data_IF_263918784759
#
_entry.id   IF_263918784759
#
_cell.length_a   1.000
_cell.length_b   1.000
_cell.length_c   1.000
_cell.angle_alpha   90.00
_cell.angle_beta   90.00
_cell.angle_gamma   90.00
#
_symmetry.space_group_name_H-M   'P 1'
#
loop_
_entity.id
_entity.type
_entity.pdbx_description
1 polymer ?
#
# COMPACT_ATOMS: atom_id res chain seq x y z
N UNK A 1 -12.01 -15.35 9.95
CA UNK A 1 -12.62 -14.61 8.49
C UNK A 1 -12.56 -16.07 8.18
N UNK A 2 -14.02 -16.01 7.55
CA UNK A 2 -14.72 -17.30 6.57
C UNK A 2 -14.20 -17.41 5.45
N UNK A 3 -14.26 -18.85 5.14
CA UNK A 3 -13.47 -19.09 3.40
C UNK A 3 -14.53 -19.05 2.99
N UNK A 4 -15.00 -19.05 1.53
CA UNK A 4 -15.35 -18.94 0.64
C UNK A 4 -14.92 -19.61 -0.64
N UNK A 5 -15.67 -20.44 -1.61
CA UNK A 5 -15.17 -21.03 -2.30
C UNK A 5 -15.82 -20.78 -3.28
N UNK A 6 -15.20 -20.19 -4.58
CA UNK A 6 -15.57 -19.70 -5.51
C UNK A 6 -15.00 -21.04 -6.80
N UNK A 7 -16.00 -20.86 -8.22
CA UNK A 7 -15.75 -21.81 -9.27
C UNK A 7 -15.12 -20.73 -10.27
N UNK A 8 -14.47 -20.16 -11.04
CA UNK A 8 -13.52 -19.83 -11.79
C UNK A 8 -13.23 -20.18 -12.94
N UNK A 9 -14.08 -19.63 -14.22
CA UNK A 9 -14.06 -20.57 -15.44
C UNK A 9 -12.82 -19.49 -16.15
N UNK A 10 -11.48 -19.86 -16.56
CA UNK A 10 -10.26 -19.37 -16.89
C UNK A 10 -10.39 -19.90 -18.27
N UNK A 11 -9.24 -19.55 -18.85
CA UNK A 11 -8.31 -19.91 -20.11
C UNK A 11 -7.29 -21.46 -19.59
N UNK A 12 -7.09 -22.42 -20.40
CA UNK A 12 -6.54 -23.42 -20.25
C UNK A 12 -4.81 -22.84 -20.53
N UNK A 13 -4.50 -21.83 -21.36
CA UNK A 13 -3.49 -21.40 -21.68
C UNK A 13 -3.00 -20.53 -20.22
N UNK A 14 -3.93 -19.73 -19.63
CA UNK A 14 -3.13 -18.95 -18.39
C UNK A 14 -3.20 -19.88 -16.93
N UNK A 15 -4.52 -20.90 -16.93
CA UNK A 15 -4.55 -22.08 -16.01
C UNK A 15 -2.60 -22.77 -16.01
N UNK A 16 -2.61 -23.07 -17.19
CA UNK A 16 -1.22 -23.85 -17.42
C UNK A 16 0.28 -23.38 -16.96
N UNK A 17 0.16 -21.62 -17.37
CA UNK A 17 1.00 -20.53 -17.06
C UNK A 17 1.16 -20.83 -15.39
N UNK A 18 -0.20 -20.25 -14.86
CA UNK A 18 -0.07 -19.75 -13.56
C UNK A 18 -0.37 -21.32 -12.49
N UNK A 19 0.45 -22.58 -12.91
CA UNK A 19 0.59 -23.63 -12.52
C UNK A 19 2.13 -23.78 -12.66
N UNK A 20 2.50 -23.63 -13.73
CA UNK A 20 3.97 -23.78 -13.88
C UNK A 20 4.75 -22.93 -12.75
N UNK A 21 3.96 -21.65 -12.27
CA UNK A 21 4.62 -20.34 -11.78
C UNK A 21 4.24 -20.51 -9.80
N UNK A 22 3.16 -21.31 -10.01
CA UNK A 22 3.03 -21.95 -8.94
C UNK A 22 4.38 -22.98 -8.17
N UNK A 23 4.12 -23.90 -9.23
CA UNK A 23 5.03 -25.04 -9.07
C UNK A 23 6.48 -24.32 -8.65
N UNK A 24 6.87 -23.24 -9.54
CA UNK A 24 8.19 -22.89 -9.38
C UNK A 24 8.25 -22.03 -8.02
N UNK A 25 7.43 -21.68 -7.72
CA UNK A 25 7.85 -20.90 -6.23
C UNK A 25 7.25 -22.19 -4.67
N UNK A 26 6.88 -23.47 -5.43
CA UNK A 26 6.42 -24.06 -4.14
C UNK A 26 5.39 -24.04 -3.33
N UNK A 27 4.25 -23.29 -4.09
CA UNK A 27 2.69 -23.31 -3.64
C UNK A 27 1.62 -23.86 -4.25
N UNK A 28 0.63 -23.76 -3.92
CA UNK A 28 -0.60 -24.02 -4.26
C UNK A 28 -1.04 -23.13 -5.69
N UNK A 29 -1.44 -23.38 -6.61
CA UNK A 29 -2.48 -22.80 -7.75
C UNK A 29 -3.69 -21.59 -6.55
N UNK A 30 -4.06 -22.04 -5.71
CA UNK A 30 -5.22 -21.05 -5.13
C UNK A 30 -4.53 -20.25 -3.83
N UNK A 31 -3.32 -20.74 -3.57
CA UNK A 31 -2.32 -19.82 -2.88
C UNK A 31 -1.97 -18.76 -4.13
N UNK A 32 -1.19 -18.57 -4.68
CA UNK A 32 -0.99 -17.95 -5.94
C UNK A 32 -1.97 -17.11 -6.44
N UNK A 33 -3.51 -17.50 -6.57
CA UNK A 33 -4.38 -16.48 -6.81
C UNK A 33 -5.08 -16.10 -5.28
N UNK A 34 -5.02 -16.34 -4.54
CA UNK A 34 -4.94 -15.54 -3.29
C UNK A 34 -4.46 -14.15 -3.15
N UNK A 35 -3.30 -14.93 -3.88
CA UNK A 35 -1.93 -13.55 -3.37
C UNK A 35 -2.47 -12.64 -4.50
N UNK A 36 -2.54 -12.72 -6.05
CA UNK A 36 -3.37 -11.79 -6.97
C UNK A 36 -4.35 -10.96 -6.59
N UNK A 37 -5.78 -11.72 -6.30
CA UNK A 37 -6.70 -11.50 -5.43
C UNK A 37 -6.57 -10.69 -4.56
N UNK A 38 -5.90 -11.12 -3.76
CA UNK A 38 -5.35 -9.56 -2.83
C UNK A 38 -4.71 -8.29 -2.97
N UNK A 39 -3.57 -8.41 -4.17
CA UNK A 39 -2.99 -7.37 -4.67
C UNK A 39 -4.22 -6.64 -4.99
N UNK A 40 -4.59 -7.19 -5.80
CA UNK A 40 -6.40 -6.20 -6.97
C UNK A 40 -6.70 -5.93 -5.38
N UNK A 41 -7.49 -6.69 -4.95
CA UNK A 41 -8.17 -5.62 -3.69
C UNK A 41 -8.01 -4.89 -2.89
N UNK A 42 -6.00 -4.91 -2.65
CA UNK A 42 -5.51 -3.60 -1.76
C UNK A 42 -5.06 -2.63 -2.53
N UNK A 43 -4.74 -2.88 -3.99
CA UNK A 43 -3.80 -1.75 -4.37
C UNK A 43 -4.55 -1.67 -6.04
N UNK A 44 -4.11 -2.61 -6.41
CA UNK A 44 -4.52 -2.53 -8.16
C UNK A 44 -6.05 -2.27 -8.91
N UNK A 45 -7.10 -2.32 -7.94
CA UNK A 45 -7.87 -1.46 -8.42
C UNK A 45 -8.45 -0.51 -8.15
N UNK A 46 -7.13 0.45 -7.43
CA UNK A 46 -7.23 1.97 -7.31
C UNK A 46 -6.46 2.77 -8.44
N UNK A 47 -4.63 1.66 -9.08
CA UNK A 47 -3.85 2.05 -10.18
C UNK A 47 -5.02 2.86 -11.22
N UNK A 48 -5.98 2.13 -12.20
CA UNK A 48 -6.23 2.81 -13.03
C UNK A 48 -7.07 4.07 -12.92
N UNK A 49 -7.61 4.61 -11.98
CA UNK A 49 -7.51 5.72 -11.35
C UNK A 49 -6.35 6.71 -10.79
N UNK A 50 -5.44 6.07 -9.97
CA UNK A 50 -3.98 6.85 -9.98
C UNK A 50 -2.67 6.50 -10.63
N UNK A 51 -2.39 6.87 -11.78
CA UNK A 51 -1.17 5.69 -12.52
C UNK A 51 -0.34 5.52 -11.66
N UNK A 52 0.71 5.15 -11.86
CA UNK A 52 1.57 4.27 -11.42
C UNK A 52 2.77 3.71 -12.62
N UNK A 53 3.96 4.43 -12.20
CA UNK A 53 4.90 3.42 -12.84
C UNK A 53 5.68 2.25 -12.40
N UNK A 54 5.79 1.00 -12.98
CA UNK A 54 6.38 0.36 -12.87
C UNK A 54 7.82 0.24 -13.08
N UNK A 55 8.64 0.47 -12.11
CA UNK A 55 10.25 0.69 -12.73
C UNK A 55 11.12 -0.26 -12.17
N UNK A 56 11.95 -0.41 -12.82
CA UNK A 56 13.33 -1.26 -12.40
C UNK A 56 14.21 -0.73 -11.06
N UNK A 57 14.37 -1.29 -10.34
CA UNK A 57 15.22 -0.82 -8.62
C UNK A 57 16.77 0.33 -9.31
N UNK A 58 17.55 -0.07 -10.41
CA UNK A 58 18.50 0.06 -10.69
C UNK A 58 18.20 1.92 -11.63
N UNK A 59 16.60 1.88 -12.36
CA UNK A 59 16.82 2.95 -12.65
C UNK A 59 16.32 3.58 -11.96
N UNK A 60 15.34 3.76 -10.86
CA UNK A 60 15.33 4.77 -10.09
C UNK A 60 16.51 4.86 -9.29
N UNK A 61 17.20 3.99 -9.04
CA UNK A 61 18.63 4.50 -8.56
C UNK A 61 19.58 5.49 -9.04
N UNK A 62 19.49 4.90 -10.74
CA UNK A 62 20.40 6.34 -11.46
C UNK A 62 19.81 7.17 -11.68
N UNK A 63 17.88 7.52 -11.31
CA UNK A 63 17.40 8.64 -10.85
C UNK A 63 17.99 9.02 -9.85
N UNK A 64 17.99 8.57 -8.68
CA UNK A 64 18.05 9.46 -7.27
C UNK A 64 19.85 10.05 -7.16
N UNK A 65 20.75 9.70 -7.85
CA UNK A 65 21.98 9.68 -7.91
C UNK A 65 22.16 11.06 -8.51
N UNK A 66 21.28 11.44 -9.86
CA UNK A 66 21.08 12.80 -10.40
C UNK A 66 20.86 13.97 -9.63
N UNK A 67 19.86 13.51 -8.33
CA UNK A 67 19.68 14.62 -7.54
C UNK A 67 20.40 14.90 -6.04
N UNK A 68 20.28 16.15 -5.85
CA UNK A 68 21.10 16.40 -4.35
C UNK A 68 19.83 15.80 -3.42
N UNK A 69 20.70 15.94 -1.81
CA UNK A 69 20.15 15.39 -0.54
C UNK A 69 19.17 16.68 -0.57
N UNK A 70 19.01 17.81 -0.97
CA UNK A 70 18.50 19.32 -0.85
C UNK A 70 16.93 18.58 -1.42
N UNK A 71 17.49 18.72 -3.10
CA UNK A 71 16.11 18.04 -3.82
C UNK A 71 15.35 17.00 -3.58
N UNK A 72 15.85 16.03 -2.97
CA UNK A 72 15.70 14.97 -2.56
C UNK A 72 14.59 14.79 -1.16
N UNK A 73 14.99 16.22 -0.45
CA UNK A 73 13.93 16.31 0.66
C UNK A 73 12.96 17.00 0.54
N UNK A 74 13.20 17.51 -0.42
CA UNK A 74 11.64 18.91 -1.11
C UNK A 74 10.83 18.22 -1.64
N UNK A 75 11.36 17.26 -2.91
CA UNK A 75 10.40 16.19 -3.28
C UNK A 75 9.83 14.73 -2.39
N UNK A 76 10.32 14.83 -1.12
CA UNK A 76 9.93 13.61 -0.32
C UNK A 76 8.74 14.56 0.43
N UNK A 77 9.44 15.95 1.10
CA UNK A 77 8.12 16.26 1.24
C UNK A 77 6.85 16.87 0.51
N UNK A 78 6.96 17.00 -0.64
CA UNK A 78 6.11 17.34 -1.37
C UNK A 78 5.34 16.01 -1.64
N UNK A 79 5.48 15.16 -1.93
CA UNK A 79 5.30 14.11 -2.08
C UNK A 79 4.12 12.93 -0.92
N UNK A 80 5.04 13.24 0.00
CA UNK A 80 4.71 12.68 1.60
C UNK A 80 3.34 13.57 1.88
N UNK A 81 3.27 14.78 1.17
CA UNK A 81 2.09 15.68 1.80
C UNK A 81 0.62 15.57 1.20
N UNK A 82 0.60 15.18 -0.11
CA UNK A 82 -0.01 14.67 -0.73
C UNK A 82 -0.52 13.00 -1.18
N UNK A 83 0.13 12.43 -2.02
CA UNK A 83 0.19 11.39 -2.13
C UNK A 83 -0.54 10.32 -1.55
N UNK A 84 -0.32 10.15 -0.24
CA UNK A 84 -1.04 9.26 1.12
C UNK A 84 -2.46 9.83 0.74
N UNK A 85 -2.55 10.92 0.95
CA UNK A 85 -3.78 11.44 1.26
C UNK A 85 -5.20 11.24 0.11
N UNK A 86 -4.67 11.11 -1.27
CA UNK A 86 -5.01 10.67 -2.42
C UNK A 86 -5.24 9.02 -2.48
N UNK A 87 -4.70 8.46 -2.07
CA UNK A 87 -4.48 7.24 -2.45
C UNK A 87 -5.48 6.85 -0.91
N UNK A 88 -5.10 7.11 0.13
CA UNK A 88 -6.27 6.76 1.36
C UNK A 88 -7.90 7.46 1.01
N UNK A 89 -7.95 8.26 0.15
CA UNK A 89 -9.24 9.15 -0.33
C UNK A 89 -9.88 8.37 -0.71
N UNK A 90 -8.69 7.80 -2.35
CA UNK A 90 -9.60 6.87 -3.01
C UNK A 90 -10.21 5.30 -2.61
N UNK A 91 -9.77 5.49 -1.38
CA UNK A 91 -9.90 3.91 -0.41
C UNK A 91 -11.11 3.84 0.26
N UNK A 92 -11.56 5.71 0.02
CA UNK A 92 -12.67 5.53 1.11
C UNK A 92 -12.33 5.78 2.39
N UNK A 93 -11.00 6.25 2.85
CA UNK A 93 -10.59 5.72 4.24
C UNK A 93 -10.03 7.16 4.64
N UNK A 94 -10.12 7.58 5.84
CA UNK A 94 -9.82 8.88 6.62
C UNK A 94 -8.35 8.62 6.80
N UNK A 95 -7.50 9.24 7.12
CA UNK A 95 -5.90 9.32 7.89
C UNK A 95 -6.26 9.22 9.37
N UNK A 96 -5.66 8.46 9.79
CA UNK A 96 -5.63 7.83 11.28
C UNK A 96 -4.39 7.33 11.33
N UNK A 97 -3.93 6.78 12.46
CA UNK A 97 -2.75 6.14 12.77
C UNK A 97 -2.49 4.90 12.36
N UNK A 98 -3.44 4.51 12.45
CA UNK A 98 -3.70 2.88 11.71
C UNK A 98 -4.06 2.65 9.94
N UNK A 99 -4.76 3.25 10.11
CA UNK A 99 -4.89 3.38 8.25
C UNK A 99 -3.56 3.92 7.27
N UNK A 100 -2.50 4.46 7.81
CA UNK A 100 -1.31 5.15 7.69
C UNK A 100 -0.68 4.08 7.69
N UNK A 101 -0.39 3.54 9.22
CA UNK A 101 0.61 1.74 8.83
C UNK A 101 -0.02 1.07 8.32
N UNK A 102 -1.25 0.62 7.98
CA UNK A 102 -2.13 -0.44 6.80
C UNK A 102 -1.02 0.17 5.81
N UNK A 103 -1.22 1.66 5.51
CA UNK A 103 -1.01 1.67 4.15
C UNK A 103 0.77 1.55 3.40
N UNK A 104 1.61 2.02 4.55
CA UNK A 104 2.60 1.42 4.67
C UNK A 104 3.05 0.21 4.30
N UNK A 105 2.28 -0.62 4.85
CA UNK A 105 2.65 -2.31 5.00
C UNK A 105 1.97 -2.63 3.72
N UNK A 106 0.79 -2.63 3.47
CA UNK A 106 0.20 -3.29 2.32
C UNK A 106 0.43 -2.72 0.69
N UNK A 107 -0.11 -1.02 0.60
CA UNK A 107 0.32 -0.36 -0.63
C UNK A 107 1.48 -0.44 -0.42
N UNK A 108 2.62 0.22 0.29
CA UNK A 108 3.63 0.82 -0.24
C UNK A 108 4.72 -0.64 0.15
N UNK A 109 4.83 -1.53 0.91
CA UNK A 109 5.80 -1.93 1.69
C UNK A 109 5.64 -3.70 0.22
N UNK A 110 4.17 -4.28 0.43
CA UNK A 110 4.14 -5.45 0.01
C UNK A 110 3.79 -5.77 -1.46
N UNK A 111 2.87 -3.91 -1.71
CA UNK A 111 2.54 -4.27 -3.00
C UNK A 111 3.30 -3.26 -4.31
N UNK A 112 3.46 -2.19 -3.69
CA UNK A 112 4.40 -1.19 -4.11
C UNK A 112 6.53 -1.52 -4.57
N UNK A 113 6.72 -2.13 -3.25
CA UNK A 113 8.18 -2.66 -3.40
C UNK A 113 8.86 -1.58 -3.10
N UNK A 114 8.72 -0.38 -2.15
CA UNK A 114 9.77 0.52 -1.96
C UNK A 114 10.68 0.31 -0.73
N UNK A 115 10.14 -0.90 0.09
CA UNK A 115 10.83 -1.28 1.25
C UNK A 115 10.13 -2.41 1.60
N UNK A 116 10.79 -3.06 2.55
CA UNK A 116 10.27 -4.11 3.51
C UNK A 116 9.70 -3.63 4.80
N UNK A 117 8.59 -4.19 5.09
CA UNK A 117 8.22 -3.04 6.93
C UNK A 117 8.47 -4.41 7.75
N UNK A 118 8.43 -3.52 8.95
CA UNK A 118 8.67 -4.21 9.96
C UNK A 118 7.85 -3.89 11.12
N UNK A 119 7.42 -3.79 11.96
CA UNK A 119 6.68 -2.91 12.80
C UNK A 119 6.95 -3.66 14.48
N UNK A 120 7.27 -2.92 15.34
CA UNK A 120 7.66 -3.32 16.63
C UNK A 120 6.91 -2.44 17.85
N UNK A 121 5.77 -2.99 18.40
CA UNK A 121 5.02 -2.52 19.62
C UNK A 121 5.37 -2.98 20.99
N UNK A 122 6.31 -2.47 21.69
CA UNK A 122 6.97 -2.45 23.03
C UNK A 122 7.42 -1.16 24.01
N UNK A 123 6.56 -1.35 24.87
CA UNK A 123 6.26 -0.53 26.01
C UNK A 123 5.76 0.68 25.99
N UNK A 124 4.48 0.72 24.99
CA UNK A 124 3.83 1.70 24.02
C UNK A 124 4.86 2.56 23.45
N UNK A 125 5.71 1.98 22.69
CA UNK A 125 6.30 2.87 22.10
C UNK A 125 6.55 2.19 20.63
N UNK A 126 6.20 2.19 19.28
CA UNK A 126 6.31 1.83 17.95
C UNK A 126 7.39 2.48 17.50
N UNK A 127 7.65 1.04 16.70
CA UNK A 127 8.95 1.59 16.03
C UNK A 127 9.28 0.54 14.81
N UNK A 128 9.12 1.29 13.74
CA UNK A 128 9.07 0.73 12.42
C UNK A 128 10.56 0.98 11.34
N UNK A 129 10.76 -0.52 10.66
CA UNK A 129 12.04 -0.58 10.23
C UNK A 129 11.42 -0.59 8.65
N UNK A 130 11.76 0.66 7.63
CA UNK A 130 12.05 0.35 6.45
C UNK A 130 13.26 -0.44 5.98
N UNK A 131 13.38 -1.51 5.13
CA UNK A 131 14.44 -1.69 4.45
C UNK A 131 14.18 -1.91 2.83
N UNK A 132 15.38 -1.57 2.34
CA UNK A 132 15.81 -1.11 0.49
C UNK A 132 17.22 -1.68 0.56
N UNK A 133 17.06 -1.05 -1.26
CA UNK A 133 18.22 -1.73 -2.00
C UNK A 133 18.66 -0.29 -2.46
N UNK A 134 17.77 0.77 -2.36
CA UNK A 134 18.40 2.03 -3.39
C UNK A 134 19.14 2.75 -2.81
N UNK A 135 19.87 2.37 -1.66
CA UNK A 135 20.87 3.70 -0.90
C UNK A 135 20.79 4.37 -0.19
N UNK A 136 21.53 5.32 0.12
CA UNK A 136 21.25 6.63 1.26
C UNK A 136 19.98 7.83 0.83
N UNK A 137 20.43 7.44 -0.70
CA UNK A 137 19.58 8.81 -0.99
C UNK A 137 18.29 8.38 -1.44
N UNK A 138 17.90 7.16 -1.40
CA UNK A 138 16.25 6.89 -1.15
C UNK A 138 16.07 6.93 0.37
N UNK A 139 16.77 6.42 1.29
CA UNK A 139 16.38 6.47 2.83
C UNK A 139 16.49 8.25 2.93
N UNK A 140 17.01 9.00 2.64
CA UNK A 140 16.80 10.19 3.21
C UNK A 140 15.41 10.92 1.87
N UNK A 141 14.85 10.99 1.00
CA UNK A 141 13.62 10.47 0.54
C UNK A 141 12.53 10.54 1.16
N UNK A 142 12.82 8.85 1.57
CA UNK A 142 11.75 8.79 2.26
C UNK A 142 11.73 9.10 3.87
N UNK A 143 12.83 9.59 4.85
CA UNK A 143 12.84 10.49 5.74
C UNK A 143 11.48 11.42 5.21
N UNK A 144 12.70 12.05 4.53
CA UNK A 144 11.27 13.57 3.87
C UNK A 144 9.72 12.99 3.70
N UNK A 145 9.73 12.07 3.26
CA UNK A 145 8.01 11.78 2.54
C UNK A 145 7.28 11.35 3.72
N UNK A 146 7.95 10.87 4.76
CA UNK A 146 7.25 10.00 5.81
C UNK A 146 7.66 11.33 6.97
N UNK A 147 8.11 11.85 7.36
CA UNK A 147 8.14 13.41 8.43
C UNK A 147 7.07 13.92 7.70
N UNK A 148 6.91 14.12 6.99
CA UNK A 148 5.69 14.96 5.98
C UNK A 148 4.13 14.91 5.97
N UNK A 149 4.53 13.06 5.80
CA UNK A 149 2.99 12.26 5.98
C UNK A 149 2.29 12.85 7.07
N UNK A 150 3.07 11.80 8.45
CA UNK A 150 2.83 12.46 9.70
C UNK A 150 2.69 13.62 10.28
N UNK A 151 3.38 14.24 9.64
CA UNK A 151 2.88 15.98 10.21
C UNK A 151 1.76 16.81 9.18
N UNK A 152 1.64 16.40 8.15
CA UNK A 152 0.04 16.86 7.06
C UNK A 152 -0.98 15.86 7.62
N UNK A 153 -0.85 14.69 7.89
CA UNK A 153 -2.18 14.20 7.59
C UNK A 153 -2.88 14.19 9.22
N UNK A 154 -1.49 13.49 10.51
CA UNK A 154 -2.43 13.33 11.57
C UNK A 154 -1.77 13.91 12.57
N UNK A 155 -1.00 15.22 12.60
CA UNK A 155 -0.11 16.27 12.76
C UNK A 155 0.23 15.60 14.48
N UNK A 156 1.17 14.50 13.90
CA UNK A 156 2.47 13.74 14.33
C UNK A 156 3.95 14.10 14.02
N UNK A 157 4.38 14.38 14.80
CA UNK A 157 6.30 14.21 14.75
C UNK A 157 6.73 13.06 15.24
N UNK A 158 7.23 12.54 14.08
CA UNK A 158 7.83 11.03 13.88
C UNK A 158 9.62 11.34 14.61
N UNK A 159 10.32 10.63 15.35
CA UNK A 159 11.97 10.59 15.16
C UNK A 159 12.25 9.57 13.80
N UNK A 160 13.11 10.13 13.41
CA UNK A 160 14.07 8.80 12.12
C UNK A 160 15.16 9.15 12.26
N UNK A 161 15.73 7.77 11.91
CA UNK A 161 17.03 7.68 11.79
C UNK A 161 17.79 7.05 10.34
N UNK A 162 18.26 7.60 9.38
CA UNK A 162 18.45 7.11 7.94
C UNK A 162 19.97 6.11 8.35
N UNK A 163 19.58 5.34 7.21
CA UNK A 163 20.72 4.15 7.39
C UNK A 163 21.20 4.34 5.82
N UNK A 164 22.51 3.08 5.46
CA UNK A 164 22.53 3.25 4.08
C UNK A 164 21.28 2.53 2.84
N UNK A 165 20.37 1.76 3.45
CA UNK A 165 19.25 0.81 2.80
C UNK A 165 18.47 0.29 4.16
N UNK A 166 18.17 1.96 4.68
CA UNK A 166 17.35 1.80 5.34
C UNK A 166 16.51 2.89 6.51
N UNK A 167 15.47 3.29 6.62
CA UNK A 167 15.02 4.21 7.35
C UNK A 167 14.16 3.74 9.24
N UNK A 168 14.53 4.30 10.07
CA UNK A 168 13.81 3.48 11.12
C UNK A 168 13.14 4.66 11.75
N UNK A 169 11.75 4.65 12.02
CA UNK A 169 11.10 5.29 12.28
C UNK A 169 10.47 5.16 13.77
N UNK A 170 10.35 6.04 15.29
CA UNK A 170 10.06 5.65 16.16
C UNK A 170 8.79 7.11 16.16
N UNK A 171 7.89 6.25 16.58
CA UNK A 171 6.82 7.35 16.95
C UNK A 171 7.05 7.82 18.89
N UNK A 172 6.18 9.21 18.86
CA UNK A 172 6.16 9.37 20.33
C UNK A 172 5.69 8.64 20.97
N UNK A 173 5.28 8.05 22.51
CA UNK A 173 4.83 7.07 23.52
C UNK A 173 3.37 7.56 23.70
N UNK A 174 2.83 8.77 23.60
CA UNK A 174 1.35 9.65 23.27
C UNK A 174 0.19 9.37 22.28
N UNK A 175 0.44 8.37 21.85
CA UNK A 175 -0.47 7.89 20.71
C UNK A 175 -1.56 7.25 21.21
N UNK A 176 -2.99 7.67 21.39
CA UNK A 176 -3.94 7.16 22.00
C UNK A 176 -4.58 6.45 20.46
N UNK A 177 -4.48 5.09 20.33
CA UNK A 177 -4.55 4.42 19.22
C UNK A 177 -6.44 4.55 19.21
N UNK A 178 -6.36 4.87 18.12
CA UNK A 178 -8.43 5.15 18.37
C UNK A 178 -8.93 3.59 17.74
N UNK A 179 -8.90 2.72 18.84
CA UNK A 179 -9.49 1.47 18.74
C UNK A 179 -10.94 1.74 18.43
N UNK A 180 -11.19 2.05 16.74
CA UNK A 180 -12.24 1.85 16.05
C UNK A 180 -12.09 0.57 14.97
N UNK A 181 -11.68 -0.39 15.29
CA UNK A 181 -12.16 -1.81 14.69
C UNK A 181 -13.27 -2.30 14.14
N UNK A 182 -13.58 -1.24 12.85
CA UNK A 182 -14.83 -2.04 11.93
C UNK A 182 -14.76 -1.56 10.50
N UNK A 183 -13.24 -1.56 9.83
CA UNK A 183 -12.69 -1.29 8.86
C UNK A 183 -13.18 -2.70 7.70
N UNK A 184 -14.38 -3.24 7.83
CA UNK A 184 -14.57 -4.53 6.36
C UNK A 184 -15.91 -4.60 6.78
N UNK A 185 -16.93 -3.68 6.61
CA UNK A 185 -18.47 -3.78 6.76
C UNK A 185 -19.25 -2.89 6.12
N UNK A 186 -19.84 -2.64 4.69
CA UNK A 186 -20.88 -2.03 4.30
C UNK A 186 -19.76 -0.73 3.27
N UNK A 187 -19.77 -1.24 2.32
CA UNK A 187 -20.62 -0.47 0.72
C UNK A 187 -21.45 -1.38 0.17
N UNK A 188 -22.68 -2.09 -0.24
CA UNK A 188 -23.72 -2.01 -0.41
C UNK A 188 -24.21 -0.93 -1.48
N UNK A 189 -23.31 -1.26 -2.61
CA UNK A 189 -23.76 -0.81 -3.63
C UNK A 189 -25.35 -0.94 -4.25
N UNK A 190 -26.16 -0.39 -3.45
CA UNK A 190 -27.80 -0.07 -4.13
C UNK A 190 -28.09 0.25 -5.72
N UNK A 191 -27.13 -1.00 -6.56
CA UNK A 191 -27.89 -1.90 -7.75
C UNK A 191 -29.57 -1.33 -7.31
N UNK A 192 -30.24 -0.51 -7.58
CA UNK A 192 -31.46 -0.78 -8.28
C UNK A 192 -31.75 -0.53 -9.94
N UNK A 193 -31.59 -1.25 -10.25
CA UNK A 193 -31.97 -1.57 -11.78
C UNK A 193 -31.69 -3.42 -12.12
N UNK A 194 -33.42 -3.60 -12.11
CA UNK A 194 -34.06 -4.92 -12.65
C UNK A 194 -35.29 -5.22 -12.41
N UNK A 195 -36.29 -5.53 -13.37
CA UNK A 195 -36.98 -5.42 -14.31
C UNK A 195 -38.79 -5.94 -14.60
N UNK A 196 -38.74 -5.44 -15.62
CA UNK A 196 -40.06 -6.37 -16.30
C UNK A 196 -41.10 -5.68 -15.75
N UNK A 197 -42.04 -5.51 -17.06
CA UNK A 197 -42.88 -6.35 -18.35
C UNK A 197 -43.79 -5.47 -18.86
N UNK A 198 -44.18 -5.45 -20.16
CA UNK A 198 -45.12 -5.21 -21.24
C UNK A 198 -46.47 -5.17 -20.56
N UNK A 199 -47.37 -3.87 -21.62
CA UNK A 199 -48.42 -4.24 -22.01
C UNK A 199 -48.74 -3.17 -23.23
N UNK A 200 -48.60 -4.30 -24.13
CA UNK A 200 -49.68 -3.64 -25.65
C UNK A 200 -51.01 -3.47 -25.07
N UNK A 201 -51.50 -2.56 -25.89
CA UNK A 201 -53.05 -1.29 -26.00
C UNK A 201 -52.74 -0.41 -26.32
N UNK A 202 -52.78 0.17 -27.24
CA UNK A 202 -54.14 0.39 -28.44
C UNK A 202 -53.33 1.11 -29.66
#
# INVERSE_FOLDING_TARGET
MTDIIRTIRTNREWDTILKDEANTRGISINCLLNQIIERYVFSYRFIDVFPCLVLPCEMVKGLLEGLTDEQLIKEGQSAGSFIPKHSLFLKGLIPDLDTIMLCMENNVSQHSNWYQFQCHKINGRITMLLRHQLGRKWSIYLQAYYSALFKKLINLQIKSEIGENSLAIKLPKSIKLNTNNNGLEQVQVQNHSSPKNNSLKK
#
